data_IF_537292020871
#
_entry.id   IF_537292020871
#
_cell.length_a   1.000
_cell.length_b   1.000
_cell.length_c   1.000
_cell.angle_alpha   90.00
_cell.angle_beta   90.00
_cell.angle_gamma   90.00
#
_symmetry.space_group_name_H-M   'P 1'
#
loop_
_entity.id
_entity.type
_entity.pdbx_description
1 polymer ?
#
# COMPACT_ATOMS: atom_id res chain seq x y z
N UNK A 1 13.80 13.10 25.43
CA UNK A 1 13.44 13.74 23.89
C UNK A 1 13.63 12.32 23.32
N UNK A 2 12.63 11.58 23.40
CA UNK A 2 12.36 10.89 22.60
C UNK A 2 12.30 10.43 21.06
N UNK A 3 13.82 10.55 20.66
CA UNK A 3 13.84 10.20 19.14
C UNK A 3 12.97 8.81 18.84
N UNK A 4 12.44 8.74 18.50
CA UNK A 4 11.36 7.42 17.64
C UNK A 4 12.82 7.16 17.04
N UNK A 5 13.20 5.79 16.67
CA UNK A 5 14.08 4.99 15.72
C UNK A 5 13.59 5.19 14.63
N UNK A 6 14.11 5.84 13.41
CA UNK A 6 14.19 5.93 12.39
C UNK A 6 13.34 4.64 11.43
N UNK A 7 13.50 3.43 11.72
CA UNK A 7 12.39 2.54 11.40
C UNK A 7 10.96 2.36 11.48
N UNK A 8 10.21 3.32 12.44
CA UNK A 8 8.57 3.52 12.49
C UNK A 8 8.46 4.72 11.21
N UNK A 9 8.68 5.28 11.14
CA UNK A 9 8.83 6.37 9.88
C UNK A 9 9.40 6.18 7.97
N UNK A 10 10.01 5.40 8.27
CA UNK A 10 10.63 4.51 7.14
C UNK A 10 10.04 3.79 6.51
N UNK A 11 9.36 4.05 5.23
CA UNK A 11 8.38 2.90 4.50
C UNK A 11 9.35 2.08 3.37
N UNK A 12 9.59 0.75 3.64
CA UNK A 12 10.15 0.42 2.36
C UNK A 12 9.74 -0.35 1.19
N UNK A 13 9.93 0.27 -0.31
CA UNK A 13 9.71 -0.42 -1.52
C UNK A 13 9.99 -1.00 -2.02
N UNK A 14 9.86 -1.82 -2.65
CA UNK A 14 10.70 -3.23 -3.09
C UNK A 14 10.10 -3.54 -4.66
N UNK A 15 11.07 -2.89 -6.04
CA UNK A 15 10.02 -3.01 -7.15
C UNK A 15 11.73 -3.61 -8.11
N UNK A 16 10.95 -3.64 -9.44
CA UNK A 16 12.09 -4.56 -10.41
C UNK A 16 12.82 -3.77 -11.25
N UNK A 17 14.07 -3.26 -11.42
CA UNK A 17 14.52 -2.63 -12.44
C UNK A 17 14.30 -2.82 -14.05
N UNK A 18 14.06 -1.75 -14.64
CA UNK A 18 13.60 -1.95 -16.35
C UNK A 18 14.23 -2.88 -17.24
N UNK A 19 15.71 -2.65 -16.74
CA UNK A 19 16.78 -2.57 -17.56
C UNK A 19 17.70 -3.93 -16.90
N UNK A 20 17.64 -4.81 -15.70
CA UNK A 20 18.53 -5.62 -15.13
C UNK A 20 17.52 -6.40 -14.99
N UNK A 21 16.38 -5.98 -14.20
CA UNK A 21 15.33 -6.83 -13.46
C UNK A 21 15.44 -7.34 -12.00
N UNK A 22 17.03 -6.98 -11.53
CA UNK A 22 17.43 -6.78 -10.40
C UNK A 22 16.26 -6.36 -9.19
N UNK A 23 16.03 -6.66 -8.28
CA UNK A 23 15.23 -6.12 -7.04
C UNK A 23 16.29 -5.05 -6.62
N UNK A 24 14.90 -3.77 -6.44
CA UNK A 24 15.70 -2.82 -5.69
C UNK A 24 14.94 -2.30 -4.37
N UNK A 25 15.45 -1.90 -3.17
CA UNK A 25 15.05 -1.90 -2.07
C UNK A 25 15.36 -0.52 -1.49
N UNK A 26 14.14 0.73 -1.89
CA UNK A 26 14.22 1.98 -1.32
C UNK A 26 13.41 2.63 -0.53
N UNK A 27 13.80 3.64 0.11
CA UNK A 27 12.55 4.50 0.97
C UNK A 27 11.48 4.76 0.00
N UNK A 28 10.28 5.11 0.25
CA UNK A 28 8.92 5.37 -0.14
C UNK A 28 9.15 6.81 -0.70
N UNK A 29 9.48 7.79 0.15
CA UNK A 29 10.24 8.94 0.05
C UNK A 29 10.84 9.66 -1.30
N UNK A 30 11.20 8.40 -2.05
CA UNK A 30 11.79 8.74 -3.03
C UNK A 30 11.08 8.47 -4.34
N UNK A 31 9.67 8.39 -3.98
CA UNK A 31 8.59 7.91 -5.38
C UNK A 31 9.01 8.95 -6.32
N UNK A 32 8.41 8.33 -7.51
CA UNK A 32 8.34 9.41 -8.97
C UNK A 32 10.32 10.34 -9.26
N UNK A 33 10.72 9.96 -8.22
CA UNK A 33 12.25 10.36 -8.71
C UNK A 33 13.17 9.07 -9.65
N UNK A 34 14.27 9.56 -10.02
CA UNK A 34 14.86 8.70 -11.05
C UNK A 34 15.94 8.33 -10.20
N UNK A 35 16.59 6.94 -9.79
CA UNK A 35 17.53 6.76 -9.38
C UNK A 35 18.25 6.01 -10.12
N UNK A 36 19.49 6.22 -10.24
CA UNK A 36 20.50 4.73 -10.73
C UNK A 36 20.25 3.52 -9.87
N UNK A 37 20.27 2.78 -10.93
CA UNK A 37 20.07 0.95 -10.59
C UNK A 37 21.82 0.61 -9.92
N UNK A 38 21.20 -0.25 -8.71
CA UNK A 38 22.63 -0.81 -7.91
C UNK A 38 23.43 -1.33 -8.62
N UNK A 39 22.82 -2.33 -9.73
CA UNK A 39 23.16 -3.69 -10.43
C UNK A 39 23.90 -3.25 -11.82
N UNK A 40 22.94 -2.67 -12.85
CA UNK A 40 23.39 -2.06 -13.66
C UNK A 40 23.68 -0.79 -14.26
N UNK A 41 23.41 0.30 -13.11
CA UNK A 41 23.92 2.09 -13.14
C UNK A 41 22.83 2.49 -14.37
N UNK A 42 22.06 2.14 -14.64
CA UNK A 42 21.19 2.05 -15.38
C UNK A 42 20.27 3.77 -14.34
N UNK A 43 19.12 4.54 -15.11
CA UNK A 43 18.37 5.36 -14.60
C UNK A 43 17.05 4.30 -14.71
N UNK A 44 16.46 4.13 -13.52
CA UNK A 44 15.41 3.89 -13.02
C UNK A 44 14.42 4.32 -12.44
N UNK A 45 13.10 4.49 -13.01
CA UNK A 45 12.11 5.60 -11.75
C UNK A 45 11.45 4.76 -10.97
N UNK A 46 11.55 5.43 -9.64
CA UNK A 46 10.58 4.57 -8.35
C UNK A 46 9.03 4.57 -8.71
N UNK A 47 8.54 3.78 -8.23
CA UNK A 47 6.93 3.88 -8.49
C UNK A 47 6.13 4.25 -7.93
N UNK A 48 5.37 5.34 -8.14
CA UNK A 48 4.74 6.06 -6.78
C UNK A 48 3.54 5.20 -6.14
N UNK A 49 3.99 4.45 -4.95
CA UNK A 49 3.10 3.66 -3.95
C UNK A 49 1.92 4.32 -3.44
N UNK A 50 2.16 5.30 -2.91
CA UNK A 50 1.66 6.35 -2.40
C UNK A 50 0.07 6.48 -2.84
N UNK A 51 0.26 6.58 -4.24
CA UNK A 51 -1.26 6.95 -5.17
C UNK A 51 -1.67 5.63 -5.30
N UNK A 52 -1.45 4.71 -5.26
CA UNK A 52 -1.90 2.78 -5.47
C UNK A 52 -3.62 2.91 -4.17
N UNK A 53 -4.02 3.88 -3.91
CA UNK A 53 -5.58 3.57 -3.44
C UNK A 53 -6.25 3.14 -4.06
N UNK A 54 -6.94 1.41 -4.26
CA UNK A 54 -7.89 0.99 -5.01
C UNK A 54 -8.56 2.26 -5.57
N UNK A 55 -9.34 2.22 -6.80
CA UNK A 55 -10.20 3.31 -7.84
C UNK A 55 -10.90 3.33 -6.57
N UNK A 56 -11.23 4.14 -6.48
CA UNK A 56 -12.29 4.65 -4.97
C UNK A 56 -13.33 3.99 -5.52
N UNK A 57 -13.54 2.63 -4.70
CA UNK A 57 -14.53 1.81 -5.45
C UNK A 57 -15.93 2.48 -4.31
N UNK A 58 -16.55 2.82 -5.67
CA UNK A 58 -18.14 3.47 -5.16
C UNK A 58 -18.93 2.32 -4.95
N UNK A 59 -18.74 2.19 -3.57
CA UNK A 59 -19.88 0.96 -2.96
C UNK A 59 -21.15 1.78 -2.59
N UNK A 60 -22.49 1.16 -3.07
CA UNK A 60 -23.70 1.10 -2.97
C UNK A 60 -24.28 2.01 -1.66
N UNK A 61 -24.72 2.96 -1.23
CA UNK A 61 -25.26 3.39 -0.29
C UNK A 61 -26.13 1.70 0.96
N UNK A 62 -26.74 1.02 -0.35
CA UNK A 62 -26.75 -0.46 0.30
C UNK A 62 -25.61 -1.18 0.52
N UNK A 63 -24.28 -1.05 -0.14
CA UNK A 63 -23.00 -1.58 0.65
C UNK A 63 -22.70 -1.23 1.54
N UNK A 64 -22.36 0.41 1.65
CA UNK A 64 -22.09 0.58 3.28
C UNK A 64 -23.08 0.26 4.08
N UNK A 65 -24.16 -0.09 3.91
CA UNK A 65 -25.04 -0.10 5.31
C UNK A 65 -25.35 -1.32 5.70
N UNK A 66 -24.69 -2.54 5.28
CA UNK A 66 -24.57 -3.86 5.44
C UNK A 66 -23.16 -3.70 5.99
N UNK A 67 -22.35 -3.43 5.17
CA UNK A 67 -20.50 -3.34 6.46
C UNK A 67 -20.75 -2.64 7.57
N UNK A 68 -21.54 -1.56 7.59
CA UNK A 68 -21.39 -0.58 9.02
C UNK A 68 -22.66 -1.08 9.64
N UNK A 69 -23.26 -1.76 9.39
CA UNK A 69 -24.36 -2.77 10.36
C UNK A 69 -23.28 -3.34 11.51
N UNK A 70 -23.70 -2.96 13.19
CA UNK A 70 -22.72 -3.57 14.34
C UNK A 70 -23.24 -4.65 13.62
N UNK A 71 -22.26 -6.06 14.00
CA UNK A 71 -22.97 -7.48 14.07
C UNK A 71 -23.56 -7.50 14.85
N UNK A 72 -25.24 -7.26 15.18
CA UNK A 72 -26.04 -7.97 15.41
C UNK A 72 -25.79 -9.86 15.69
N UNK A 73 -25.42 -10.39 16.27
CA UNK A 73 -25.82 -11.69 16.22
C UNK A 73 -26.50 -12.14 16.65
N UNK A 74 -27.96 -11.76 16.03
CA UNK A 74 -29.15 -12.23 16.29
C UNK A 74 -29.54 -13.71 15.23
N UNK A 75 -29.28 -14.87 15.65
CA UNK A 75 -30.01 -15.91 15.37
C UNK A 75 -31.23 -15.99 15.15
N UNK A 76 -31.60 -16.01 14.14
CA UNK A 76 -32.94 -16.52 13.68
C UNK A 76 -33.76 -17.35 14.61
N UNK A 77 -34.78 -16.70 15.40
CA UNK A 77 -35.96 -17.74 16.39
C UNK A 77 -36.02 -18.98 15.71
N UNK A 78 -35.28 -20.09 16.24
CA UNK A 78 -36.03 -21.35 16.01
C UNK A 78 -37.49 -21.64 16.55
N UNK A 79 -38.14 -21.70 15.36
CA UNK A 79 -39.63 -21.52 16.21
C UNK A 79 -39.75 -23.64 15.58
N UNK A 80 -39.99 -24.17 16.99
CA UNK A 80 -40.91 -25.75 16.86
C UNK A 80 -40.58 -25.92 17.99
#
# INVERSE_FOLDING_TARGET
>A
MDAFPPGVLSLEVRFLCSSCRCKIQIDARWEGRVIACPKCEKPNEVPRWSRRAPASVSLSAAEVDYLSAPRTEESPPRTA
#
